data_IF_051395926006
#
_entry.id   IF_051395926006
#
_cell.length_a   1.000
_cell.length_b   1.000
_cell.length_c   1.000
_cell.angle_alpha   90.00
_cell.angle_beta   90.00
_cell.angle_gamma   90.00
#
_symmetry.space_group_name_H-M   'P 1'
#
loop_
_entity.id
_entity.type
_entity.pdbx_description
1 polymer ?
#
# COMPACT_ATOMS: atom_id res chain seq x y z
N UNK A 1 19.66 22.66 -9.07
CA UNK A 1 18.50 21.82 -8.41
C UNK A 1 17.73 22.12 -10.14
N UNK A 2 18.42 21.32 -10.89
CA UNK A 2 17.29 21.49 -12.19
C UNK A 2 17.44 19.87 -12.52
N UNK A 3 17.61 18.87 -12.16
CA UNK A 3 17.73 17.80 -13.02
C UNK A 3 16.64 16.57 -12.67
N UNK A 4 15.84 16.96 -11.70
CA UNK A 4 14.75 15.90 -11.28
C UNK A 4 13.15 16.22 -11.95
N UNK A 5 13.11 17.62 -12.38
CA UNK A 5 12.30 18.15 -12.88
C UNK A 5 11.90 17.32 -14.80
N UNK A 6 12.80 16.84 -14.68
CA UNK A 6 13.47 16.38 -16.15
C UNK A 6 12.97 15.11 -16.51
N UNK A 7 13.12 14.15 -15.51
CA UNK A 7 12.77 12.74 -15.44
C UNK A 7 11.24 12.44 -14.77
N UNK A 8 10.58 13.38 -14.33
CA UNK A 8 9.15 13.47 -13.97
C UNK A 8 8.29 13.83 -15.14
N UNK A 9 9.12 14.47 -16.00
CA UNK A 9 8.43 14.58 -17.69
C UNK A 9 8.04 13.22 -18.30
N UNK A 10 9.36 12.74 -18.46
CA UNK A 10 9.64 11.50 -19.38
C UNK A 10 8.50 10.55 -18.98
N UNK A 11 8.61 10.76 -17.49
CA UNK A 11 7.23 9.22 -17.00
C UNK A 11 6.19 9.46 -17.45
N UNK A 12 6.16 10.79 -17.29
CA UNK A 12 4.27 11.55 -17.32
C UNK A 12 4.09 11.50 -18.92
N UNK A 13 4.77 11.90 -19.68
CA UNK A 13 4.97 11.44 -21.22
C UNK A 13 4.87 10.22 -21.63
N UNK A 14 5.17 9.24 -21.03
CA UNK A 14 4.74 7.86 -20.95
C UNK A 14 3.80 7.43 -20.99
N UNK A 15 3.09 8.03 -19.73
CA UNK A 15 1.47 7.49 -19.34
C UNK A 15 0.61 8.51 -20.29
N UNK A 16 0.94 9.10 -20.93
CA UNK A 16 0.09 10.05 -21.60
C UNK A 16 -0.54 9.34 -23.05
N UNK A 17 0.98 8.28 -23.25
CA UNK A 17 1.12 7.91 -24.74
C UNK A 17 0.57 6.04 -24.22
N UNK A 18 -0.23 5.83 -22.95
CA UNK A 18 -0.68 4.18 -22.84
C UNK A 18 -2.21 4.05 -23.60
N UNK A 19 -2.11 3.48 -24.68
CA UNK A 19 -3.40 3.28 -25.12
C UNK A 19 -3.51 2.00 -24.57
N UNK A 20 -4.80 1.39 -24.30
CA UNK A 20 -5.72 1.22 -23.61
C UNK A 20 -6.89 0.47 -24.60
N UNK A 21 -6.91 -0.97 -23.78
CA UNK A 21 -7.83 -1.59 -24.98
C UNK A 21 -9.17 -1.52 -24.49
N UNK A 22 -10.70 -1.60 -24.76
CA UNK A 22 -11.68 -1.26 -24.63
C UNK A 22 -12.26 -2.67 -24.44
N UNK A 23 -13.05 -2.56 -22.84
CA UNK A 23 -13.50 -3.85 -22.84
C UNK A 23 -14.51 -4.46 -23.41
N UNK A 24 -15.31 -3.22 -23.89
CA UNK A 24 -16.75 -3.62 -24.63
C UNK A 24 -16.15 -3.86 -26.11
N UNK A 25 -15.98 -2.88 -26.96
CA UNK A 25 -15.46 -2.89 -28.45
C UNK A 25 -14.16 -3.45 -28.89
N UNK A 26 -13.42 -4.14 -28.11
CA UNK A 26 -11.67 -4.20 -28.14
C UNK A 26 -10.82 -3.52 -28.79
N UNK A 27 -11.36 -2.60 -29.20
CA UNK A 27 -10.80 -1.15 -29.60
C UNK A 27 -9.82 0.12 -28.72
N UNK A 28 -9.42 0.55 -29.57
CA UNK A 28 -8.23 1.22 -28.48
C UNK A 28 -8.62 2.37 -28.17
N UNK A 29 -8.55 2.89 -26.81
CA UNK A 29 -9.19 3.64 -26.63
C UNK A 29 -7.92 4.81 -26.32
N UNK A 30 -8.27 6.13 -26.45
CA UNK A 30 -7.65 7.45 -26.46
C UNK A 30 -7.75 7.88 -24.67
N UNK A 31 -6.54 8.58 -24.59
CA UNK A 31 -6.98 9.31 -23.12
C UNK A 31 -7.42 10.64 -23.37
N UNK A 32 -7.89 10.89 -22.59
CA UNK A 32 -9.02 12.26 -23.06
C UNK A 32 -8.25 13.24 -22.21
N UNK A 33 -8.49 13.58 -20.75
CA UNK A 33 -8.17 14.49 -19.99
C UNK A 33 -7.34 13.48 -18.60
N UNK A 34 -6.65 14.46 -18.07
CA UNK A 34 -6.09 14.01 -17.15
C UNK A 34 -7.76 14.14 -15.44
N UNK A 35 -8.01 13.55 -15.14
CA UNK A 35 -8.63 13.72 -14.37
C UNK A 35 -7.99 14.06 -12.91
N UNK A 36 -7.49 15.15 -12.76
CA UNK A 36 -6.74 16.02 -11.21
C UNK A 36 -7.25 16.40 -10.69
N UNK A 37 -8.36 15.97 -10.09
CA UNK A 37 -9.36 16.77 -9.15
C UNK A 37 -8.95 16.50 -7.91
N UNK A 38 -8.42 17.54 -7.51
CA UNK A 38 -7.76 18.20 -6.59
C UNK A 38 -6.44 17.61 -5.87
N UNK A 39 -5.64 17.65 -6.53
CA UNK A 39 -3.75 17.48 -6.63
C UNK A 39 -3.36 17.70 -5.77
N UNK A 40 -4.54 18.47 -4.36
CA UNK A 40 -3.27 19.02 -3.09
C UNK A 40 -3.12 18.74 -2.22
N UNK A 41 -4.21 17.13 -1.94
CA UNK A 41 -3.37 15.97 -0.79
C UNK A 41 -2.76 14.80 -1.33
N UNK A 42 -1.75 14.11 -0.72
CA UNK A 42 -0.85 12.60 -1.30
C UNK A 42 -1.92 12.02 -1.13
N UNK A 43 -3.45 11.81 -0.60
CA UNK A 43 -4.32 10.82 -0.61
C UNK A 43 -5.30 10.57 -1.51
N UNK A 44 -5.27 11.71 -2.47
CA UNK A 44 -6.41 11.50 -3.35
C UNK A 44 -5.83 10.78 -5.05
N UNK A 45 -7.22 10.30 -5.13
CA UNK A 45 -6.82 9.26 -6.64
C UNK A 45 -6.20 9.77 -7.98
N UNK A 46 -5.37 9.60 -8.24
CA UNK A 46 -4.84 10.29 -9.42
C UNK A 46 -5.04 9.07 -10.30
N UNK A 47 -5.55 9.72 -11.68
CA UNK A 47 -6.11 8.47 -13.08
C UNK A 47 -5.93 9.48 -14.05
N UNK A 48 -6.52 8.88 -15.52
CA UNK A 48 -6.86 8.98 -16.52
C UNK A 48 -7.49 8.71 -16.86
N UNK A 49 -8.69 9.67 -17.50
CA UNK A 49 -10.00 9.12 -18.56
C UNK A 49 -9.33 8.88 -19.40
N UNK A 50 -9.93 7.55 -19.93
CA UNK A 50 -10.28 7.04 -21.18
C UNK A 50 -11.69 6.88 -22.18
N UNK A 51 -11.54 7.44 -23.15
CA UNK A 51 -12.80 7.39 -24.47
C UNK A 51 -12.31 6.43 -25.57
N UNK A 52 -13.68 5.72 -25.58
CA UNK A 52 -13.39 4.81 -26.57
C UNK A 52 -14.14 5.76 -28.02
N UNK A 53 -13.30 6.04 -29.10
CA UNK A 53 -14.10 6.97 -29.98
C UNK A 53 -15.54 5.69 -31.04
N UNK A 54 -14.81 4.20 -31.07
CA UNK A 54 -15.52 3.00 -31.36
C UNK A 54 -17.56 3.02 -30.51
N UNK A 55 -17.36 3.30 -29.15
CA UNK A 55 -18.29 2.80 -28.76
C UNK A 55 -19.18 4.02 -27.46
N UNK A 56 -18.04 5.05 -27.59
CA UNK A 56 -18.12 6.12 -26.83
C UNK A 56 -18.57 6.00 -25.12
N UNK A 57 -18.07 4.98 -24.78
CA UNK A 57 -17.31 4.56 -23.38
C UNK A 57 -16.30 5.24 -22.76
N UNK A 58 -16.56 6.08 -21.72
CA UNK A 58 -15.84 6.88 -21.11
C UNK A 58 -15.06 5.71 -19.94
N UNK A 59 -14.06 5.68 -19.40
CA UNK A 59 -13.62 4.75 -18.00
C UNK A 59 -12.32 5.63 -17.93
N UNK A 60 -12.45 5.78 -16.29
CA UNK A 60 -11.40 6.56 -15.40
C UNK A 60 -10.73 5.42 -14.70
N UNK A 61 -9.45 5.35 -14.97
CA UNK A 61 -8.41 4.51 -14.90
C UNK A 61 -7.29 4.77 -14.20
N UNK A 62 -7.04 4.49 -12.89
CA UNK A 62 -6.17 4.97 -11.50
C UNK A 62 -5.14 4.70 -11.94
N UNK A 63 -4.13 5.45 -11.17
CA UNK A 63 -2.67 5.13 -11.52
C UNK A 63 -2.50 3.88 -10.48
N UNK A 64 -1.00 3.29 -11.33
CA UNK A 64 -0.86 2.31 -10.26
C UNK A 64 -0.40 2.43 -8.95
N UNK A 65 0.31 3.81 -9.16
CA UNK A 65 1.21 4.01 -7.85
C UNK A 65 -0.48 4.90 -6.26
N UNK A 66 -1.54 5.21 -7.22
CA UNK A 66 -2.47 6.02 -6.89
C UNK A 66 -3.39 4.20 -5.91
N UNK A 67 -3.62 3.47 -7.03
CA UNK A 67 -4.25 2.03 -6.23
C UNK A 67 -3.25 1.48 -5.67
N UNK A 68 -2.25 1.43 -5.60
CA UNK A 68 -1.12 0.88 -4.57
C UNK A 68 -1.12 1.82 -3.00
N UNK A 69 -1.53 3.13 -3.34
CA UNK A 69 -1.40 3.47 -2.10
C UNK A 69 -3.17 3.97 -1.11
N UNK A 70 -3.69 3.70 -2.43
CA UNK A 70 -5.32 3.62 -1.08
C UNK A 70 -4.96 2.12 -0.69
N UNK A 71 -4.72 1.01 -1.13
CA UNK A 71 -4.66 -0.59 -0.51
C UNK A 71 -3.99 -0.64 0.42
N UNK A 72 -2.41 0.12 0.58
CA UNK A 72 -1.65 0.04 1.37
C UNK A 72 -2.27 0.74 2.64
N UNK A 73 -2.63 1.98 2.71
CA UNK A 73 -3.21 2.63 3.70
C UNK A 73 -3.94 2.12 4.68
N UNK A 74 -4.91 1.43 3.61
CA UNK A 74 -6.00 0.47 4.03
C UNK A 74 -5.29 -0.81 5.38
N UNK A 75 -4.14 -1.46 4.54
CA UNK A 75 -3.28 -2.43 5.29
C UNK A 75 -2.38 -2.05 6.80
N UNK A 76 -1.95 -0.51 6.42
CA UNK A 76 -1.26 -0.07 7.43
C UNK A 76 -2.42 -0.13 8.38
N UNK A 77 -3.19 0.85 8.41
CA UNK A 77 -4.60 0.93 9.28
C UNK A 77 -5.19 -0.18 9.97
N UNK A 78 -5.19 -1.26 9.35
CA UNK A 78 -5.48 -2.30 9.84
C UNK A 78 -4.39 -3.35 10.48
N UNK A 79 -3.30 -3.13 10.74
CA UNK A 79 -2.10 -3.60 11.27
C UNK A 79 -1.97 -2.86 12.32
N UNK A 80 -2.07 -1.41 12.56
CA UNK A 80 -1.72 -0.50 13.59
C UNK A 80 -2.64 -0.66 14.71
N UNK A 81 -4.37 -1.22 13.95
CA UNK A 81 -5.59 -1.58 14.86
C UNK A 81 -5.89 -2.66 15.36
N UNK A 82 -4.53 -4.01 14.62
CA UNK A 82 -4.69 -5.25 15.53
C UNK A 82 -2.91 -5.04 16.17
N UNK A 83 -2.28 -4.51 16.27
CA UNK A 83 -0.93 -4.06 17.15
C UNK A 83 -1.81 -3.81 18.26
N UNK A 84 -2.52 -3.08 18.70
CA UNK A 84 -3.20 -2.19 19.91
C UNK A 84 -4.44 -3.15 20.44
N UNK A 85 -5.02 -3.87 20.14
CA UNK A 85 -5.39 -4.88 20.39
C UNK A 85 -5.00 -5.44 21.24
N UNK A 86 -3.51 -6.66 20.34
CA UNK A 86 -3.27 -6.99 21.21
C UNK A 86 -2.39 -6.62 22.43
N UNK A 87 -2.03 -5.39 21.97
CA UNK A 87 -1.10 -4.65 23.00
C UNK A 87 -1.91 -4.30 24.46
N UNK A 88 -2.73 -4.93 24.77
CA UNK A 88 -3.74 -4.35 26.06
C UNK A 88 -5.31 -3.58 25.69
N UNK A 89 -4.94 -3.01 24.65
CA UNK A 89 -6.32 -2.14 24.40
C UNK A 89 -7.56 -3.23 24.47
N UNK A 90 -7.76 -4.67 23.93
CA UNK A 90 -8.64 -5.47 24.43
C UNK A 90 -9.02 -5.52 25.42
N UNK A 91 -8.01 -5.95 26.64
CA UNK A 91 -8.15 -6.39 28.09
C UNK A 91 -8.32 -5.00 28.43
N UNK A 92 -8.21 -3.52 27.91
CA UNK A 92 -8.85 -2.68 28.94
C UNK A 92 -10.10 -2.44 28.40
N UNK A 93 -10.50 -2.60 27.06
CA UNK A 93 -12.15 -2.76 26.57
C UNK A 93 -12.46 -4.04 27.82
N UNK A 94 -12.47 -4.67 27.78
CA UNK A 94 -13.53 -6.10 28.12
C UNK A 94 -12.97 -5.76 29.87
N UNK A 95 -12.16 -5.49 30.74
CA UNK A 95 -11.88 -5.37 32.04
C UNK A 95 -12.68 -3.89 32.63
N UNK A 96 -12.68 -2.75 31.94
CA UNK A 96 -13.45 -1.38 31.40
C UNK A 96 -14.74 -1.39 32.64
N UNK A 97 -15.66 -2.07 32.61
CA UNK A 97 -16.78 -2.09 33.51
C UNK A 97 -16.08 -2.24 35.12
N UNK A 98 -15.40 -3.22 35.14
CA UNK A 98 -14.84 -3.74 36.87
C UNK A 98 -13.93 -2.25 37.33
N UNK A 99 -13.37 -1.39 36.62
CA UNK A 99 -12.67 -0.48 37.70
C UNK A 99 -13.31 0.95 37.83
N UNK A 100 -14.08 1.58 36.94
CA UNK A 100 -14.54 2.80 37.11
C UNK A 100 -15.73 2.96 35.84
N UNK A 101 -16.37 3.83 36.29
CA UNK A 101 -17.32 4.81 35.22
C UNK A 101 -16.66 5.39 33.94
N UNK A 102 -15.43 6.31 34.24
CA UNK A 102 -14.49 6.59 33.70
C UNK A 102 -13.64 5.96 32.32
N UNK A 103 -13.43 4.55 32.91
CA UNK A 103 -13.18 3.66 32.06
C UNK A 103 -14.22 3.65 30.60
N UNK A 104 -15.22 2.93 31.68
CA UNK A 104 -16.53 2.76 30.59
C UNK A 104 -16.40 3.41 29.53
N UNK A 105 -16.11 5.18 30.04
CA UNK A 105 -16.42 5.89 28.89
C UNK A 105 -15.34 6.10 28.11
N UNK A 106 -14.19 5.89 28.40
CA UNK A 106 -12.68 5.78 27.62
C UNK A 106 -13.18 4.75 26.63
N UNK A 107 -13.51 3.13 27.47
CA UNK A 107 -14.10 2.39 26.07
C UNK A 107 -14.84 2.35 24.92
N UNK A 108 -15.71 2.98 25.38
CA UNK A 108 -16.88 3.51 24.12
C UNK A 108 -15.81 4.37 23.58
N UNK A 109 -15.23 5.64 23.47
CA UNK A 109 -14.42 6.29 22.50
C UNK A 109 -13.63 5.48 21.66
N UNK A 110 -12.75 4.73 22.60
CA UNK A 110 -11.69 4.03 21.94
C UNK A 110 -12.58 2.70 21.02
N UNK A 111 -13.74 2.47 20.90
CA UNK A 111 -14.31 1.48 20.78
C UNK A 111 -15.09 1.78 19.06
N UNK A 112 -15.37 3.19 19.77
CA UNK A 112 -15.77 4.58 18.54
C UNK A 112 -14.94 4.91 16.88
N UNK A 113 -13.05 5.11 17.61
CA UNK A 113 -11.96 4.96 17.24
C UNK A 113 -11.65 4.10 16.04
N UNK A 114 -11.60 3.12 17.19
CA UNK A 114 -11.32 1.36 15.96
C UNK A 114 -12.83 1.15 14.97
N UNK A 115 -13.39 1.43 15.02
CA UNK A 115 -14.81 1.09 14.47
C UNK A 115 -14.68 2.24 12.77
N UNK A 116 -14.85 3.16 13.65
CA UNK A 116 -14.89 4.54 12.36
C UNK A 116 -13.14 4.01 11.44
N UNK A 117 -11.78 4.07 12.05
CA UNK A 117 -10.80 3.47 11.35
C UNK A 117 -11.04 2.01 10.43
N UNK A 118 -11.29 1.29 11.04
CA UNK A 118 -11.80 -0.37 10.36
C UNK A 118 -13.13 -0.20 9.39
N UNK A 119 -13.90 0.71 9.72
CA UNK A 119 -14.89 1.08 8.35
C UNK A 119 -14.36 2.21 6.98
N UNK A 120 -13.30 3.02 7.50
CA UNK A 120 -12.52 3.56 6.92
C UNK A 120 -11.66 3.15 5.66
N UNK A 121 -10.66 2.22 6.43
CA UNK A 121 -9.76 0.73 5.73
C UNK A 121 -10.57 0.07 5.08
N UNK A 122 -12.04 -0.13 5.54
CA UNK A 122 -12.43 -0.97 4.80
C UNK A 122 -13.30 -0.37 3.07
N UNK A 123 -13.24 0.59 3.30
CA UNK A 123 -13.83 1.41 1.88
C UNK A 123 -12.39 2.02 1.40
N UNK A 124 -11.61 2.00 1.52
CA UNK A 124 -10.56 2.27 0.86
C UNK A 124 -9.72 0.43 0.13
N UNK A 125 -10.09 -0.49 0.46
CA UNK A 125 -10.09 -1.86 0.15
C UNK A 125 -10.94 -2.02 -0.74
N UNK A 126 -12.15 -1.75 -0.75
CA UNK A 126 -13.26 -2.22 -1.56
C UNK A 126 -12.77 -1.12 -2.65
N UNK A 127 -12.63 0.34 -2.62
CA UNK A 127 -12.16 0.98 -3.91
C UNK A 127 -11.25 0.96 -4.56
N UNK A 128 -10.08 -0.11 -3.48
CA UNK A 128 -9.15 -0.22 -4.43
C UNK A 128 -9.22 -1.80 -5.37
N UNK A 129 -9.87 -2.52 -4.95
CA UNK A 129 -10.52 -3.52 -5.61
C UNK A 129 -11.33 -3.45 -6.98
N UNK A 130 -12.19 -2.12 -6.80
CA UNK A 130 -13.43 -1.48 -7.82
C UNK A 130 -11.69 -0.74 -9.17
N UNK A 131 -10.97 -0.58 -8.43
CA UNK A 131 -10.00 0.55 -9.70
C UNK A 131 -8.77 -0.92 -10.51
N UNK A 132 -8.36 -1.60 -9.43
CA UNK A 132 -7.85 -3.19 -9.90
C UNK A 132 -8.48 -3.52 -11.21
N UNK A 133 -10.24 -3.75 -10.33
CA UNK A 133 -10.75 -4.45 -11.63
C UNK A 133 -11.53 -4.11 -12.68
N UNK A 134 -11.09 -2.51 -13.29
CA UNK A 134 -11.29 -1.62 -14.14
C UNK A 134 -10.15 -2.00 -15.24
N UNK A 135 -8.89 -1.57 -14.15
CA UNK A 135 -7.83 -2.22 -14.92
C UNK A 135 -7.80 -2.58 -15.97
N UNK A 136 -8.05 -4.33 -14.78
CA UNK A 136 -7.84 -5.80 -16.04
C UNK A 136 -8.82 -6.25 -16.80
N UNK A 137 -10.11 -5.14 -16.71
CA UNK A 137 -11.23 -5.27 -17.49
C UNK A 137 -10.34 -4.46 -19.13
N UNK A 138 -9.83 -3.55 -18.98
CA UNK A 138 -8.99 -2.65 -19.82
C UNK A 138 -7.57 -2.45 -19.87
N UNK A 139 -7.36 -3.41 -20.39
CA UNK A 139 -5.64 -3.76 -20.64
C UNK A 139 -4.81 -3.32 -21.63
N UNK A 140 -3.34 -2.71 -21.11
CA UNK A 140 -3.06 -1.80 -22.25
C UNK A 140 -2.55 -2.68 -23.72
N UNK A 141 -2.69 -2.14 -24.93
CA UNK A 141 -2.62 -2.55 -26.07
C UNK A 141 -0.72 -2.91 -26.13
N UNK A 142 0.11 -2.27 -25.94
CA UNK A 142 1.11 -2.30 -26.02
C UNK A 142 2.16 -2.74 -25.23
N UNK A 143 2.09 -3.63 -24.52
CA UNK A 143 2.53 -4.08 -22.77
C UNK A 143 4.13 -4.56 -23.22
N UNK A 144 4.79 -3.95 -23.26
CA UNK A 144 6.52 -4.50 -23.33
C UNK A 144 6.51 -5.45 -22.21
N UNK A 145 6.75 -6.62 -22.86
CA UNK A 145 7.06 -7.82 -22.11
C UNK A 145 8.45 -7.24 -20.73
N UNK A 146 8.26 -6.43 -19.86
CA UNK A 146 9.03 -5.90 -19.05
C UNK A 146 9.10 -7.13 -17.43
N UNK A 147 9.91 -6.70 -17.09
CA UNK A 147 10.46 -8.30 -15.99
C UNK A 147 9.00 -7.54 -15.05
N UNK A 148 8.27 -8.41 -14.62
CA UNK A 148 7.01 -8.37 -13.57
C UNK A 148 7.21 -7.59 -12.63
N UNK A 149 6.89 -6.14 -12.34
CA UNK A 149 7.41 -5.26 -11.59
C UNK A 149 6.79 -5.24 -10.27
N UNK A 150 5.15 -5.92 -10.41
CA UNK A 150 4.46 -6.59 -9.44
C UNK A 150 5.39 -7.59 -8.43
N UNK A 151 5.74 -8.64 -8.82
CA UNK A 151 6.81 -10.05 -8.46
C UNK A 151 8.30 -9.32 -7.82
N UNK A 152 9.03 -8.26 -8.77
CA UNK A 152 9.97 -7.44 -8.45
C UNK A 152 10.02 -7.05 -7.03
N UNK A 153 8.47 -5.98 -6.99
CA UNK A 153 8.33 -5.58 -5.59
C UNK A 153 7.88 -6.29 -4.31
N UNK A 154 7.53 -7.47 -4.92
CA UNK A 154 6.97 -8.17 -3.30
C UNK A 154 7.95 -8.89 -3.28
N UNK A 155 9.17 -9.47 -3.98
CA UNK A 155 10.17 -10.49 -3.03
C UNK A 155 10.98 -8.91 -2.46
N UNK A 156 11.00 -7.78 -3.16
CA UNK A 156 12.01 -6.68 -2.79
C UNK A 156 11.50 -6.19 -1.42
N UNK A 157 10.15 -6.05 -1.05
CA UNK A 157 9.23 -5.97 -0.12
C UNK A 157 9.63 -6.58 1.27
N UNK A 158 9.47 -8.01 0.97
CA UNK A 158 9.85 -9.30 1.72
C UNK A 158 11.33 -8.99 2.40
N UNK A 159 12.49 -8.78 1.84
CA UNK A 159 14.03 -8.48 1.95
C UNK A 159 13.68 -7.73 3.58
N UNK A 160 13.00 -6.66 3.75
CA UNK A 160 13.06 -5.73 5.10
C UNK A 160 12.79 -7.20 6.47
N UNK A 161 11.73 -7.69 6.02
CA UNK A 161 11.60 -9.15 7.40
C UNK A 161 12.03 -9.73 7.16
N UNK A 162 12.57 -10.57 6.31
CA UNK A 162 13.89 -11.35 6.42
C UNK A 162 15.25 -11.40 7.07
N UNK A 163 15.72 -9.96 6.71
CA UNK A 163 16.43 -9.17 7.29
C UNK A 163 16.39 -9.41 8.91
N UNK A 164 15.55 -8.81 9.08
CA UNK A 164 14.62 -8.20 10.53
C UNK A 164 14.56 -9.76 11.50
N UNK A 165 14.29 -11.03 11.00
CA UNK A 165 14.24 -12.19 11.49
C UNK A 165 15.31 -12.18 11.92
N UNK A 166 16.14 -12.59 11.38
CA UNK A 166 17.62 -13.27 10.63
C UNK A 166 17.95 -12.61 11.76
N UNK A 167 18.48 -11.49 12.17
CA UNK A 167 18.87 -10.62 12.74
C UNK A 167 18.18 -10.55 14.11
N UNK A 168 16.79 -10.92 14.65
CA UNK A 168 16.07 -11.26 15.87
C UNK A 168 16.54 -12.63 16.88
N UNK A 169 16.84 -13.52 15.55
CA UNK A 169 17.01 -14.60 15.80
C UNK A 169 18.63 -15.00 15.96
N UNK A 170 19.62 -14.04 15.65
CA UNK A 170 21.04 -13.67 15.94
C UNK A 170 21.15 -13.47 17.12
N UNK A 171 20.46 -12.36 17.65
CA UNK A 171 20.14 -11.58 18.87
C UNK A 171 19.94 -12.49 19.83
N UNK A 172 18.69 -13.28 19.29
CA UNK A 172 18.13 -14.37 20.75
C UNK A 172 19.57 -15.28 20.66
N UNK A 173 20.26 -15.62 19.90
CA UNK A 173 21.47 -17.40 19.89
C UNK A 173 22.23 -16.29 20.60
N UNK A 174 22.84 -15.44 20.72
CA UNK A 174 24.34 -14.81 20.79
C UNK A 174 24.32 -13.88 21.96
N UNK A 175 22.91 -13.33 22.38
CA UNK A 175 22.77 -12.17 23.46
C UNK A 175 23.57 -11.13 22.87
N UNK A 176 24.45 -10.95 22.09
CA UNK A 176 25.64 -9.95 21.66
C UNK A 176 25.38 -8.29 21.93
N UNK A 177 23.53 -8.52 21.36
CA UNK A 177 23.74 -6.85 21.29
C UNK A 177 22.39 -6.30 21.80
N UNK A 178 22.36 -6.22 23.25
CA UNK A 178 21.39 -5.62 23.79
C UNK A 178 21.30 -3.98 23.74
N UNK A 179 20.05 -3.99 23.73
CA UNK A 179 19.38 -2.06 23.59
C UNK A 179 20.36 -1.44 22.72
N UNK A 180 21.06 -1.72 21.71
CA UNK A 180 21.15 -1.11 20.65
C UNK A 180 21.08 -1.48 19.29
N UNK A 181 20.66 -2.63 19.42
CA UNK A 181 20.27 -3.87 17.89
C UNK A 181 19.29 -2.90 17.44
N UNK A 182 18.32 -2.02 17.79
CA UNK A 182 17.22 -1.45 17.46
C UNK A 182 17.54 -0.39 16.08
N UNK A 183 18.36 0.61 16.60
CA UNK A 183 19.49 1.74 16.22
C UNK A 183 20.34 0.92 15.13
N UNK A 184 20.72 0.19 14.83
CA UNK A 184 21.32 -1.02 14.14
C UNK A 184 20.80 -0.86 12.83
N UNK A 185 20.11 -1.93 13.35
CA UNK A 185 18.70 -2.63 12.30
C UNK A 185 17.96 -1.60 11.54
N UNK A 186 17.67 -0.67 12.07
CA UNK A 186 17.01 0.32 11.45
C UNK A 186 17.01 0.96 9.75
N UNK A 187 18.52 1.01 9.88
CA UNK A 187 19.03 1.43 8.24
C UNK A 187 19.23 0.37 7.51
N UNK A 188 19.35 -0.71 7.55
CA UNK A 188 19.51 -2.06 7.20
C UNK A 188 18.00 -2.41 6.81
N UNK A 189 16.96 -2.76 7.26
CA UNK A 189 16.14 -3.04 7.08
C UNK A 189 15.44 -2.05 6.10
N UNK A 190 15.37 -0.94 6.02
CA UNK A 190 14.77 0.41 5.32
C UNK A 190 15.88 0.12 3.69
N UNK A 191 16.99 -0.47 3.88
CA UNK A 191 17.70 -0.32 3.23
C UNK A 191 17.21 -0.75 1.22
N UNK A 192 16.48 -1.86 1.54
CA UNK A 192 15.55 -3.04 0.49
C UNK A 192 14.33 -1.94 0.10
N UNK A 193 13.60 -0.69 0.93
CA UNK A 193 12.98 0.09 0.40
C UNK A 193 13.72 1.54 -0.20
N UNK A 194 14.93 1.92 -0.03
CA UNK A 194 15.18 2.74 -0.59
C UNK A 194 16.66 2.26 -2.02
N UNK A 195 16.57 0.86 -1.76
CA UNK A 195 17.15 0.54 -3.28
C UNK A 195 16.34 -0.06 -3.99
N UNK A 196 14.54 0.41 -3.75
CA UNK A 196 13.90 -0.13 -5.04
C UNK A 196 13.92 0.59 -6.07
N UNK A 197 14.62 1.92 -6.28
CA UNK A 197 14.71 2.76 -7.35
C UNK A 197 16.01 2.50 -8.28
N UNK A 198 16.92 1.42 -7.55
CA UNK A 198 18.03 1.22 -8.36
C UNK A 198 17.54 -0.08 -8.85
N UNK A 199 16.48 -1.42 -8.95
CA UNK A 199 15.69 -2.39 -9.22
C UNK A 199 15.14 -1.95 -10.07
N UNK A 200 14.46 -0.76 -10.67
CA UNK A 200 12.89 -0.08 -11.46
C UNK A 200 12.11 -0.37 -10.67
N UNK A 201 12.06 -0.26 -9.54
CA UNK A 201 10.25 -0.64 -8.74
C UNK A 201 10.33 0.84 -8.39
N UNK A 202 9.36 1.58 -7.58
CA UNK A 202 8.88 2.66 -7.58
C UNK A 202 9.40 2.88 -5.53
N UNK A 203 9.78 2.92 -5.08
CA UNK A 203 9.95 3.21 -3.51
C UNK A 203 8.66 2.82 -2.50
N UNK A 204 7.50 3.69 -3.09
CA UNK A 204 6.09 3.13 -3.01
C UNK A 204 5.54 1.76 -3.10
N UNK A 205 6.05 1.16 -4.08
CA UNK A 205 5.45 -0.36 -4.30
C UNK A 205 6.19 -1.13 -3.34
N UNK A 206 7.60 -1.20 -3.15
CA UNK A 206 8.42 -1.52 -2.21
C UNK A 206 8.07 -1.19 -0.83
N UNK A 207 7.76 -0.42 -0.50
CA UNK A 207 7.40 -0.18 0.75
C UNK A 207 6.01 -0.99 1.35
N UNK A 208 4.96 -0.60 0.03
CA UNK A 208 3.51 -1.50 -0.29
C UNK A 208 3.55 -2.84 -0.21
N UNK A 209 4.44 -3.62 -0.85
CA UNK A 209 4.84 -4.83 -0.46
C UNK A 209 5.59 -5.26 0.90
N UNK A 210 6.40 -4.82 1.51
CA UNK A 210 7.18 -4.52 2.74
C UNK A 210 5.79 -4.69 3.75
N UNK A 211 4.75 -3.69 3.64
CA UNK A 211 3.54 -3.82 4.74
C UNK A 211 2.40 -4.89 4.50
N UNK A 212 2.76 -5.42 3.34
CA UNK A 212 1.95 -6.92 3.04
C UNK A 212 2.34 -7.79 3.88
N UNK A 213 3.62 -8.02 3.36
CA UNK A 213 4.24 -9.13 4.11
C UNK A 213 3.98 -9.19 5.74
N UNK A 214 4.15 -7.63 5.80
CA UNK A 214 4.46 -7.80 7.51
C UNK A 214 3.18 -7.78 8.10
N UNK A 215 1.70 -7.72 7.03
CA UNK A 215 0.33 -8.10 7.38
C UNK A 215 0.15 -9.62 7.69
N UNK A 216 0.72 -10.28 6.47
CA UNK A 216 1.07 -11.48 6.19
C UNK A 216 1.03 -12.14 7.28
N UNK A 217 2.92 -11.78 8.18
CA UNK A 217 3.47 -12.45 9.48
C UNK A 217 2.68 -12.72 10.49
N UNK A 218 2.26 -10.91 10.12
CA UNK A 218 1.06 -10.92 11.99
C UNK A 218 -0.10 -11.84 11.65
N UNK A 219 -0.72 -11.85 10.56
CA UNK A 219 -1.84 -12.98 10.60
C UNK A 219 -1.11 -14.05 10.86
N UNK A 220 -0.38 -15.23 10.55
CA UNK A 220 0.38 -16.40 10.99
C UNK A 220 0.93 -16.14 12.04
N UNK A 221 1.80 -15.39 12.63
CA UNK A 221 1.86 -15.20 14.45
C UNK A 221 0.32 -15.57 15.45
N UNK A 222 -0.39 -14.73 14.66
CA UNK A 222 -1.69 -14.73 15.15
C UNK A 222 -2.54 -15.85 15.75
N UNK A 223 -2.22 -16.47 13.99
CA UNK A 223 -3.33 -17.70 14.63
C UNK A 223 -2.53 -18.83 15.29
N UNK A 224 -0.88 -19.26 15.35
CA UNK A 224 -0.38 -19.82 15.59
C UNK A 224 -0.33 -19.82 17.13
N UNK A 225 0.18 -18.43 18.01
CA UNK A 225 -0.12 -18.26 19.66
C UNK A 225 -1.25 -17.75 19.90
#
# INVERSE_FOLDING_TARGET
MSNETRKTSSLVDAELNEERQCAVCKMPMQPMHRNQANSRLPWREAGIDFNCANCQTQIYVANSNSVSLIVGTAIAIITIIGYFLTDGLLDFILNSPTDSLVSVLLSFLAMGIIYVAWRFAWRKIKRGAELIEVRIKNPLVNRKPGINMLNLSMTVGLLPWLIAISFGYINDQYKILEGQMIWLMLPVVILPVLLGKKLGSTKMNVFLAAMFWFFIGWVIIWIVS
#
